data_IF_673227312185
#
_entry.id   IF_673227312185
#
_cell.length_a   1.000
_cell.length_b   1.000
_cell.length_c   1.000
_cell.angle_alpha   90.00
_cell.angle_beta   90.00
_cell.angle_gamma   90.00
#
_symmetry.space_group_name_H-M   'P 1'
#
loop_
_entity.id
_entity.type
_entity.pdbx_description
1 polymer ?
#
# COMPACT_ATOMS: atom_id res chain seq x y z
N UNK A 1 24.11 1.29 2.96
CA UNK A 1 22.76 1.35 2.73
C UNK A 1 22.29 2.32 2.07
N UNK A 2 21.71 2.23 0.00
CA UNK A 2 21.75 3.55 -0.57
C UNK A 2 20.06 4.21 0.34
N UNK A 3 20.10 5.61 0.44
CA UNK A 3 19.51 6.54 0.69
C UNK A 3 17.86 6.19 -0.37
N UNK A 4 17.09 5.59 0.61
CA UNK A 4 15.44 5.45 -0.30
C UNK A 4 14.94 6.92 -0.70
N UNK A 5 14.59 6.57 -2.13
CA UNK A 5 14.11 7.60 -2.60
C UNK A 5 12.03 8.00 -2.55
N UNK A 6 11.73 8.58 -1.56
CA UNK A 6 10.28 8.52 -1.08
C UNK A 6 9.37 8.78 -2.36
N UNK A 7 9.71 9.60 -3.01
CA UNK A 7 9.54 10.27 -4.83
C UNK A 7 9.19 9.34 -5.45
N UNK A 8 10.04 8.16 -5.40
CA UNK A 8 9.99 6.76 -6.59
C UNK A 8 9.57 5.93 -6.03
N UNK A 9 9.13 5.38 -4.30
CA UNK A 9 8.51 4.51 -3.66
C UNK A 9 7.14 4.01 -4.06
N UNK A 10 6.55 5.05 -4.72
CA UNK A 10 5.02 4.18 -5.58
C UNK A 10 4.95 4.21 -6.81
N UNK A 11 6.15 4.48 -7.79
CA UNK A 11 6.36 4.26 -8.93
C UNK A 11 6.58 2.69 -9.48
N UNK A 12 5.78 2.48 -10.46
CA UNK A 12 5.68 1.48 -10.81
C UNK A 12 6.03 1.02 -12.06
N UNK A 13 7.06 1.66 -12.25
CA UNK A 13 8.37 1.64 -13.08
C UNK A 13 9.18 1.55 -11.52
N UNK A 14 9.37 -0.26 -11.81
CA UNK A 14 10.65 -0.80 -11.10
C UNK A 14 12.07 0.06 -11.40
N UNK A 15 12.94 0.30 -10.51
CA UNK A 15 13.84 0.92 -11.62
C UNK A 15 14.77 0.09 -11.72
N UNK A 16 14.79 0.54 -13.04
CA UNK A 16 15.25 -0.66 -14.65
C UNK A 16 16.57 -0.87 -13.83
N UNK A 17 17.79 -0.16 -12.90
CA UNK A 17 19.02 -0.04 -11.89
C UNK A 17 18.40 -1.54 -11.50
N UNK A 18 17.74 -1.76 -10.73
CA UNK A 18 17.40 -3.43 -10.19
C UNK A 18 18.00 -5.27 -11.08
N UNK A 19 17.20 -4.34 -12.45
CA UNK A 19 17.37 -5.43 -13.03
C UNK A 19 18.03 -5.98 -14.10
N UNK A 20 18.99 -4.43 -14.04
CA UNK A 20 20.25 -4.36 -14.70
C UNK A 20 21.49 -6.00 -14.62
N UNK A 21 21.15 -5.97 -13.28
CA UNK A 21 22.21 -7.32 -12.90
C UNK A 21 21.82 -8.97 -13.33
N UNK A 22 20.42 -8.81 -13.76
CA UNK A 22 19.92 -10.42 -14.08
C UNK A 22 20.44 -10.01 -15.62
N UNK A 23 21.64 -9.53 -16.20
CA UNK A 23 22.07 -9.70 -17.75
C UNK A 23 23.01 -10.86 -17.33
N UNK A 24 22.88 -12.10 -16.76
CA UNK A 24 23.93 -13.84 -16.63
C UNK A 24 24.54 -13.48 -18.40
N UNK A 25 26.18 -13.57 -17.69
CA UNK A 25 26.85 -13.82 -18.71
C UNK A 25 26.62 -14.37 -20.25
N UNK A 26 26.05 -13.67 -21.29
CA UNK A 26 25.66 -14.07 -22.22
C UNK A 26 26.93 -13.65 -23.22
N UNK A 27 28.02 -15.28 -23.41
CA UNK A 27 28.58 -15.35 -24.23
C UNK A 27 28.41 -14.33 -25.65
N UNK A 28 29.50 -13.53 -26.66
CA UNK A 28 29.19 -12.60 -27.35
C UNK A 28 28.65 -13.47 -28.38
N UNK A 29 27.78 -13.58 -28.81
CA UNK A 29 26.56 -14.33 -29.45
C UNK A 29 25.56 -15.41 -29.45
N UNK A 30 24.75 -15.23 -28.16
CA UNK A 30 23.63 -15.53 -27.46
C UNK A 30 22.55 -15.04 -27.87
N UNK A 31 21.59 -15.25 -27.84
CA UNK A 31 19.93 -14.54 -28.42
C UNK A 31 19.54 -13.92 -27.03
N UNK A 32 18.79 -12.83 -26.54
CA UNK A 32 18.45 -13.04 -25.19
C UNK A 32 17.10 -13.35 -25.12
N UNK A 33 17.28 -13.53 -23.91
CA UNK A 33 15.82 -14.33 -23.71
C UNK A 33 14.65 -13.40 -24.32
N UNK A 34 13.25 -13.77 -25.10
CA UNK A 34 12.04 -12.75 -25.59
C UNK A 34 11.86 -11.94 -24.14
N UNK A 35 11.60 -12.55 -22.54
CA UNK A 35 11.24 -11.40 -21.91
C UNK A 35 11.85 -10.11 -21.45
N UNK A 36 13.11 -10.69 -21.96
CA UNK A 36 14.40 -9.29 -21.52
C UNK A 36 14.42 -8.71 -23.55
N UNK A 37 14.66 -8.99 -24.26
CA UNK A 37 15.16 -8.49 -25.51
C UNK A 37 13.74 -8.18 -26.52
N UNK A 38 12.39 -8.87 -26.05
CA UNK A 38 11.05 -8.48 -27.02
C UNK A 38 10.28 -7.76 -26.25
N UNK A 39 9.89 -6.40 -26.60
CA UNK A 39 9.25 -5.24 -26.28
C UNK A 39 7.50 -6.09 -26.10
N UNK A 40 7.28 -6.55 -27.08
CA UNK A 40 5.77 -7.57 -27.00
C UNK A 40 5.64 -7.98 -25.95
N UNK A 41 6.51 -9.12 -25.69
CA UNK A 41 6.68 -10.02 -24.62
C UNK A 41 6.57 -9.19 -23.19
N UNK A 42 7.09 -8.59 -23.32
CA UNK A 42 7.38 -7.56 -21.89
C UNK A 42 6.17 -6.68 -21.77
N UNK A 43 5.48 -5.99 -22.55
CA UNK A 43 4.29 -5.68 -22.41
C UNK A 43 3.16 -6.43 -22.12
N UNK A 44 3.04 -7.67 -22.49
CA UNK A 44 1.83 -8.48 -22.21
C UNK A 44 2.47 -9.13 -20.83
N UNK A 45 3.75 -9.80 -20.52
CA UNK A 45 3.77 -9.99 -19.09
C UNK A 45 3.28 -8.46 -17.88
N UNK A 46 3.90 -7.22 -18.36
CA UNK A 46 3.00 -6.29 -17.49
C UNK A 46 1.79 -6.05 -17.61
N UNK A 47 1.00 -6.58 -18.66
CA UNK A 47 -0.46 -6.42 -18.75
C UNK A 47 -1.19 -7.88 -17.94
N UNK A 48 -0.54 -8.86 -17.85
CA UNK A 48 -0.55 -10.00 -16.77
C UNK A 48 -0.79 -9.41 -15.38
N UNK A 49 0.30 -8.98 -15.46
CA UNK A 49 0.63 -8.72 -13.88
C UNK A 49 -0.39 -7.49 -13.37
N UNK A 50 -0.38 -6.67 -14.25
CA UNK A 50 -1.52 -5.05 -13.96
C UNK A 50 -2.51 -5.95 -13.23
N UNK A 51 -2.57 -6.90 -14.40
CA UNK A 51 -4.26 -7.05 -14.20
C UNK A 51 -4.82 -8.01 -12.64
N UNK A 52 -3.78 -9.11 -12.64
CA UNK A 52 -3.88 -9.58 -11.40
C UNK A 52 -3.51 -8.68 -10.13
N UNK A 53 -2.70 -7.69 -9.90
CA UNK A 53 -2.47 -6.68 -8.98
C UNK A 53 -3.30 -5.59 -8.88
N UNK A 54 -4.68 -5.15 -9.74
CA UNK A 54 -5.26 -4.45 -9.84
C UNK A 54 -7.02 -5.16 -9.05
N UNK A 55 -7.10 -6.84 -9.44
CA UNK A 55 -7.58 -7.47 -8.36
C UNK A 55 -7.47 -7.76 -7.10
N UNK A 56 -6.09 -7.78 -6.48
CA UNK A 56 -5.63 -7.31 -5.31
C UNK A 56 -5.76 -6.76 -4.90
N UNK A 57 -5.22 -5.07 -5.35
CA UNK A 57 -5.25 -4.17 -5.37
C UNK A 57 -7.14 -3.71 -4.41
N UNK A 58 -7.94 -3.76 -5.51
CA UNK A 58 -9.34 -4.08 -5.20
C UNK A 58 -10.25 -4.65 -3.81
N UNK A 59 -9.26 -5.82 -3.84
CA UNK A 59 -9.59 -6.66 -2.70
C UNK A 59 -9.24 -5.77 -1.07
N UNK A 60 -7.67 -5.48 -1.11
CA UNK A 60 -7.34 -4.34 -0.02
C UNK A 60 -8.19 -2.97 0.29
N UNK A 61 -8.49 -2.87 -0.90
CA UNK A 61 -8.98 -1.41 -0.33
C UNK A 61 -10.46 -2.16 -0.29
N UNK A 62 -10.99 -2.64 -0.01
CA UNK A 62 -12.44 -3.18 0.23
C UNK A 62 -12.19 -3.09 1.84
N UNK A 63 -11.41 -3.89 1.98
CA UNK A 63 -10.65 -4.50 3.58
C UNK A 63 -10.31 -3.15 4.25
N UNK A 64 -9.89 -2.10 3.76
CA UNK A 64 -8.72 -0.95 4.59
C UNK A 64 -10.38 -0.12 4.72
N UNK A 65 -11.42 -0.07 3.46
CA UNK A 65 -12.40 0.79 3.73
C UNK A 65 -13.78 0.58 4.89
N UNK A 66 -13.50 -1.01 4.80
CA UNK A 66 -14.15 -1.74 6.05
C UNK A 66 -13.82 -1.64 7.12
N UNK A 67 -12.23 -1.68 7.65
CA UNK A 67 -11.78 -1.32 8.66
C UNK A 67 -11.99 0.24 9.00
N UNK A 68 -11.77 1.18 7.91
CA UNK A 68 -12.24 2.15 8.31
C UNK A 68 -13.23 3.11 8.84
N UNK A 69 -14.38 2.40 8.54
CA UNK A 69 -15.90 2.69 8.51
C UNK A 69 -16.38 1.91 10.04
N UNK A 70 -15.77 0.56 10.16
CA UNK A 70 -16.20 0.49 11.58
C UNK A 70 -15.51 1.03 12.64
N UNK A 71 -13.54 1.66 12.76
CA UNK A 71 -13.20 2.37 13.66
C UNK A 71 -13.86 3.53 13.80
N UNK A 72 -14.61 4.57 12.42
CA UNK A 72 -15.03 5.37 12.58
C UNK A 72 -16.55 5.07 13.28
N UNK A 73 -17.27 4.13 13.27
CA UNK A 73 -18.44 3.50 14.43
C UNK A 73 -18.55 3.80 15.64
N UNK A 74 -16.87 3.14 15.77
CA UNK A 74 -17.08 3.11 17.08
C UNK A 74 -16.45 4.21 17.65
N UNK A 75 -15.94 5.05 17.12
CA UNK A 75 -15.19 6.10 17.99
C UNK A 75 -16.67 7.31 18.03
N UNK A 76 -17.33 7.40 16.93
CA UNK A 76 -18.45 8.42 16.83
C UNK A 76 -19.11 7.49 18.47
N UNK A 77 -19.48 6.45 18.33
CA UNK A 77 -20.34 6.17 19.47
C UNK A 77 -19.49 6.44 20.95
N UNK A 78 -18.40 6.37 20.93
CA UNK A 78 -17.42 6.67 22.30
C UNK A 78 -17.83 7.92 22.64
N UNK A 79 -17.68 9.36 21.33
CA UNK A 79 -18.10 10.43 21.35
C UNK A 79 -19.11 10.87 21.58
N UNK A 80 -20.10 9.79 21.58
CA UNK A 80 -21.56 10.12 21.70
C UNK A 80 -22.15 9.91 23.55
N UNK A 81 -21.41 8.71 23.63
CA UNK A 81 -21.68 8.09 24.70
C UNK A 81 -20.72 8.61 26.01
N UNK A 82 -19.62 9.53 25.61
CA UNK A 82 -18.74 10.64 26.26
C UNK A 82 -19.74 11.92 26.29
N UNK A 83 -20.37 12.37 25.56
CA UNK A 83 -21.09 13.39 25.60
C UNK A 83 -22.81 13.76 26.62
N UNK A 84 -23.24 12.29 26.28
CA UNK A 84 -24.21 11.74 27.25
C UNK A 84 -24.03 11.84 28.38
N UNK A 85 -22.61 11.39 28.94
CA UNK A 85 -22.01 11.31 30.72
C UNK A 85 -21.30 12.76 30.84
N UNK A 86 -20.86 13.18 30.05
CA UNK A 86 -20.29 14.81 30.42
C UNK A 86 -22.09 15.98 31.31
N UNK A 87 -22.78 15.41 31.00
CA UNK A 87 -23.67 16.49 32.08
C UNK A 87 -23.80 17.97 31.38
N UNK A 88 -23.18 18.60 30.56
CA UNK A 88 -22.88 19.73 30.53
C UNK A 88 -21.42 20.37 31.38
N UNK A 89 -20.75 19.27 31.98
CA UNK A 89 -19.57 19.65 32.38
C UNK A 89 -18.37 19.47 31.04
N UNK A 90 -16.75 20.21 31.58
CA UNK A 90 -16.04 20.14 30.21
C UNK A 90 -15.35 19.17 30.93
N UNK A 91 -15.52 18.00 29.77
CA UNK A 91 -14.94 16.58 29.89
C UNK A 91 -13.55 16.50 30.00
N UNK A 92 -12.63 17.54 30.05
CA UNK A 92 -10.92 16.88 30.05
C UNK A 92 -10.81 16.10 30.76
N UNK A 93 -11.62 15.38 31.49
CA UNK A 93 -10.81 14.44 32.50
C UNK A 93 -11.20 13.13 31.97
N UNK A 94 -12.43 12.96 31.03
CA UNK A 94 -12.65 11.55 30.52
C UNK A 94 -11.58 11.40 28.76
N UNK A 95 -11.41 12.24 27.97
CA UNK A 95 -10.66 12.03 27.19
C UNK A 95 -9.21 11.99 27.98
N UNK A 96 -8.54 11.92 29.19
CA UNK A 96 -6.76 11.58 29.34
C UNK A 96 -7.31 10.60 29.93
N UNK A 97 -8.43 9.84 30.46
CA UNK A 97 -8.52 8.36 31.15
C UNK A 97 -8.69 7.28 29.78
N UNK A 98 -9.04 7.80 28.03
CA UNK A 98 -9.16 7.09 27.50
C UNK A 98 -7.51 7.08 27.29
N UNK A 99 -6.76 8.08 26.64
CA UNK A 99 -5.53 8.22 26.46
C UNK A 99 -4.72 6.59 26.89
N UNK A 100 -4.73 6.78 28.50
CA UNK A 100 -4.59 6.16 29.21
C UNK A 100 -4.60 4.13 28.94
N UNK A 101 -5.33 4.08 28.12
CA UNK A 101 -5.56 2.54 27.85
C UNK A 101 -5.12 1.73 27.10
N UNK A 102 -4.10 2.81 25.79
CA UNK A 102 -3.64 2.30 24.93
C UNK A 102 -2.20 2.21 25.53
#
# INVERSE_FOLDING_TARGET
PKELDIDRLFNVDLDESIWEDAGLDLDEGDVPLAWLADDTTQEGIKAVQLFDHTGEEILQLCHEFHALVLWLTEESEAACCAQLNCKGEESWFWLEAQSNVL
#
